data_IF_404242399241
#
_entry.id   IF_404242399241
#
_cell.length_a   1.000
_cell.length_b   1.000
_cell.length_c   1.000
_cell.angle_alpha   90.00
_cell.angle_beta   90.00
_cell.angle_gamma   90.00
#
_symmetry.space_group_name_H-M   'P 1'
#
loop_
_entity.id
_entity.type
_entity.pdbx_description
1 polymer ?
#
# COMPACT_ATOMS: atom_id res chain seq x y z
N UNK A 1 2.78 16.68 3.14
CA UNK A 1 2.60 16.05 2.46
C UNK A 1 1.40 15.00 1.94
N UNK A 2 0.74 15.14 0.85
CA UNK A 2 -1.03 13.66 0.92
C UNK A 2 -0.14 12.44 0.74
N UNK A 3 -0.58 11.53 1.68
CA UNK A 3 -0.38 9.42 1.44
C UNK A 3 -1.94 9.76 0.66
N UNK A 4 -1.21 8.85 -0.13
CA UNK A 4 -2.41 8.12 -1.53
C UNK A 4 -2.78 6.75 -0.78
N UNK A 5 -1.95 5.71 -0.01
CA UNK A 5 -2.27 4.87 -0.06
C UNK A 5 -1.81 4.39 1.21
N UNK A 6 -1.98 3.47 1.96
CA UNK A 6 -1.94 2.78 3.23
C UNK A 6 -1.19 1.21 3.29
N UNK A 7 -0.42 0.76 4.08
CA UNK A 7 0.02 -0.85 4.18
C UNK A 7 -0.13 -1.27 6.08
N UNK A 8 -1.61 -2.31 5.95
CA UNK A 8 -2.11 -2.47 7.15
C UNK A 8 -1.70 -3.53 7.22
N UNK A 9 -0.62 -4.15 8.82
CA UNK A 9 -0.28 -5.24 9.38
C UNK A 9 -1.42 -5.34 10.07
N UNK A 10 -1.85 -7.17 9.52
CA UNK A 10 -2.86 -7.97 10.60
C UNK A 10 -1.91 -8.26 11.49
N UNK A 11 -2.37 -8.59 12.53
CA UNK A 11 -2.11 -8.63 14.14
C UNK A 11 -3.03 -10.21 14.64
N UNK A 12 -4.17 -10.28 13.59
CA UNK A 12 -5.09 -11.15 14.55
C UNK A 12 -6.17 -11.49 13.57
N UNK A 13 -6.38 -12.49 13.14
CA UNK A 13 -7.56 -12.96 11.77
C UNK A 13 -8.26 -12.21 12.47
N UNK A 14 -9.15 -11.72 11.41
CA UNK A 14 -10.55 -11.35 11.56
C UNK A 14 -10.86 -11.40 9.92
N UNK A 15 -12.25 -11.30 9.97
CA UNK A 15 -12.86 -10.76 8.40
C UNK A 15 -13.53 -9.46 8.27
N UNK A 16 -13.75 -9.26 7.27
CA UNK A 16 -13.96 -7.81 6.55
C UNK A 16 -15.25 -8.00 5.43
N UNK A 17 -15.54 -7.00 5.27
CA UNK A 17 -17.11 -7.46 4.19
C UNK A 17 -16.58 -5.96 3.16
N UNK A 18 -16.20 -6.52 1.66
CA UNK A 18 -15.91 -5.64 0.90
C UNK A 18 -16.35 -5.98 -0.64
N UNK A 19 -16.80 -4.72 -0.92
CA UNK A 19 -18.24 -4.69 -1.99
C UNK A 19 -18.92 -6.49 -1.69
N UNK A 20 -19.70 -6.55 -0.67
CA UNK A 20 -20.16 -7.56 -0.81
C UNK A 20 -19.52 -9.16 -0.37
N UNK A 21 -18.70 -9.41 -0.69
CA UNK A 21 -18.04 -10.05 -0.34
C UNK A 21 -17.27 -10.49 0.81
N UNK A 22 -16.94 -11.65 1.55
CA UNK A 22 -16.27 -11.88 3.08
C UNK A 22 -15.12 -11.59 2.74
N UNK A 23 -14.38 -11.12 3.22
CA UNK A 23 -12.79 -11.54 3.25
C UNK A 23 -11.85 -11.83 4.51
N UNK A 24 -11.55 -13.21 4.06
CA UNK A 24 -10.79 -13.64 6.18
C UNK A 24 -9.60 -13.35 5.67
N UNK A 25 -8.82 -12.27 6.71
CA UNK A 25 -7.36 -11.68 7.03
C UNK A 25 -6.96 -12.45 7.86
N UNK A 26 -5.78 -13.12 7.79
CA UNK A 26 -5.02 -13.78 8.43
C UNK A 26 -3.86 -13.00 9.26
N UNK A 27 -3.68 -13.35 10.55
CA UNK A 27 -2.84 -12.60 11.55
C UNK A 27 -1.52 -12.46 10.67
N UNK A 28 -0.37 -11.99 10.55
CA UNK A 28 0.99 -11.51 9.91
C UNK A 28 0.56 -12.10 8.22
N UNK A 29 -0.71 -10.97 7.75
CA UNK A 29 -0.18 -10.80 6.16
C UNK A 29 -0.51 -9.52 6.43
N UNK A 30 0.06 -9.03 5.25
CA UNK A 30 -0.49 -7.23 4.91
C UNK A 30 -1.29 -7.13 3.70
N UNK A 31 -1.86 -5.56 4.18
CA UNK A 31 -2.43 -5.30 3.32
C UNK A 31 -2.37 -4.06 2.31
N UNK A 32 -2.43 -4.10 1.59
CA UNK A 32 -2.23 -2.44 0.63
C UNK A 32 -3.73 -1.85 0.28
N UNK A 33 -4.21 -0.63 0.54
CA UNK A 33 -5.50 -0.13 0.18
C UNK A 33 -5.13 1.10 0.07
N UNK A 34 -5.76 1.28 -1.52
CA UNK A 34 -6.04 3.09 -1.53
C UNK A 34 -6.56 3.78 0.23
N UNK A 35 -6.01 5.01 -0.37
CA UNK A 35 -6.25 5.91 0.92
C UNK A 35 -7.77 6.14 1.49
N UNK A 36 -8.84 6.09 0.65
CA UNK A 36 -10.26 6.26 1.07
C UNK A 36 -10.83 5.08 1.52
N UNK A 37 -10.21 3.84 1.35
CA UNK A 37 -10.38 2.18 1.56
C UNK A 37 -9.71 2.31 3.09
N UNK A 38 -8.24 2.59 3.19
CA UNK A 38 -7.93 2.50 4.15
C UNK A 38 -8.16 3.46 5.55
N UNK A 39 -9.39 4.53 5.22
CA UNK A 39 -9.76 5.77 6.45
C UNK A 39 -10.79 4.78 7.06
N UNK A 40 -11.70 3.97 5.95
CA UNK A 40 -13.06 3.07 6.63
C UNK A 40 -11.89 2.48 7.09
N UNK A 41 -11.17 1.09 6.87
CA UNK A 41 -10.73 0.07 7.59
C UNK A 41 -10.02 0.56 9.06
N UNK A 42 -9.81 2.04 9.40
CA UNK A 42 -9.19 2.02 10.41
C UNK A 42 -10.09 1.44 11.52
N UNK A 43 -11.20 1.57 11.38
CA UNK A 43 -12.28 1.33 12.42
C UNK A 43 -12.32 -0.31 12.78
N UNK A 44 -12.03 -0.80 11.53
CA UNK A 44 -12.23 -2.35 11.91
C UNK A 44 -11.57 -3.54 13.04
N UNK A 45 -10.33 -3.09 13.56
CA UNK A 45 -9.72 -3.90 14.47
C UNK A 45 -8.48 -2.99 15.09
N UNK A 46 -8.64 -2.86 16.78
CA UNK A 46 -7.41 -2.08 17.27
C UNK A 46 -6.77 -3.19 17.27
N UNK A 47 -5.73 -4.21 16.83
CA UNK A 47 -5.01 -5.39 16.46
C UNK A 47 -4.37 -5.06 15.11
N UNK A 48 -4.24 -3.77 14.39
CA UNK A 48 -3.88 -3.66 13.16
C UNK A 48 -2.95 -2.74 13.66
N UNK A 49 -1.74 -2.19 12.45
CA UNK A 49 -0.61 -1.40 12.68
C UNK A 49 -0.82 -0.60 10.98
N UNK A 50 -0.46 0.37 10.93
CA UNK A 50 -0.62 1.23 9.28
C UNK A 50 0.47 1.97 9.53
N UNK A 51 0.90 1.99 8.24
CA UNK A 51 1.72 2.73 7.41
C UNK A 51 0.91 3.67 6.20
N UNK A 52 1.09 4.85 6.46
CA UNK A 52 0.33 5.53 4.95
C UNK A 52 1.64 6.50 4.24
N UNK A 53 1.35 5.66 2.98
CA UNK A 53 2.38 6.06 1.97
C UNK A 53 2.23 7.01 1.23
N UNK A 54 2.73 8.25 0.90
CA UNK A 54 3.14 9.14 0.65
C UNK A 54 3.01 9.18 -1.24
N UNK A 55 2.59 10.24 -1.75
CA UNK A 55 2.10 9.87 -3.32
C UNK A 55 3.93 10.19 -4.01
N UNK A 56 4.82 10.81 -3.47
CA UNK A 56 6.44 10.65 -3.93
C UNK A 56 6.80 9.32 -3.92
N UNK A 57 6.85 8.83 -2.96
CA UNK A 57 6.94 7.28 -2.92
C UNK A 57 6.26 6.35 -4.04
N UNK A 58 5.43 6.73 -4.55
CA UNK A 58 4.21 5.67 -5.37
C UNK A 58 4.99 6.50 -6.54
N UNK A 59 4.89 7.62 -6.98
CA UNK A 59 5.90 8.49 -8.13
C UNK A 59 6.70 7.73 -7.99
N UNK A 60 8.16 7.89 -7.46
CA UNK A 60 8.97 7.16 -7.24
C UNK A 60 9.05 5.27 -7.90
N UNK A 61 8.16 5.03 -7.01
CA UNK A 61 8.29 2.89 -7.71
C UNK A 61 7.66 3.31 -8.86
N UNK A 62 6.76 3.49 -9.21
CA UNK A 62 6.00 3.79 -10.93
C UNK A 62 7.35 4.10 -11.57
N UNK A 63 7.82 5.02 -11.73
CA UNK A 63 9.41 5.53 -12.70
C UNK A 63 10.57 4.71 -12.45
N UNK A 64 10.68 3.71 -11.34
CA UNK A 64 11.72 2.58 -11.88
C UNK A 64 10.83 1.16 -11.85
N UNK A 65 9.94 1.24 -12.21
CA UNK A 65 9.45 -0.08 -13.01
C UNK A 65 10.09 -0.26 -14.53
N UNK A 66 10.99 -1.35 -14.91
CA UNK A 66 11.12 -1.06 -16.28
C UNK A 66 10.32 -1.22 -17.16
N UNK A 67 9.32 -1.87 -17.14
CA UNK A 67 8.25 -2.49 -17.51
C UNK A 67 6.72 -1.46 -17.08
N UNK A 68 6.26 -0.39 -18.00
CA UNK A 68 4.56 -0.42 -17.68
C UNK A 68 3.75 -1.64 -18.35
N UNK A 69 2.94 -1.80 -18.14
CA UNK A 69 1.86 -2.59 -18.69
C UNK A 69 1.37 -1.47 -20.15
N UNK A 70 1.53 -2.49 -21.21
CA UNK A 70 0.51 -1.06 -22.47
C UNK A 70 -0.77 -0.59 -21.80
N UNK A 71 -1.46 -1.51 -21.06
CA UNK A 71 -2.52 -1.49 -20.49
C UNK A 71 -2.59 -1.15 -19.34
N UNK A 72 -2.64 0.04 -18.87
CA UNK A 72 -2.52 0.51 -17.49
C UNK A 72 -3.94 0.51 -16.70
N UNK A 73 -4.45 -0.34 -16.78
CA UNK A 73 -5.44 -0.53 -15.93
C UNK A 73 -6.15 0.39 -15.52
N UNK A 74 -6.45 1.02 -16.36
CA UNK A 74 -7.22 2.35 -14.95
C UNK A 74 -8.42 2.04 -14.63
N UNK A 75 -8.54 1.23 -15.27
CA UNK A 75 -10.17 0.48 -15.01
C UNK A 75 -10.04 -0.63 -14.28
N UNK A 76 -9.51 -0.53 -13.52
CA UNK A 76 -8.37 -1.79 -12.39
C UNK A 76 -9.77 -1.63 -11.13
N UNK A 77 -10.51 -2.43 -10.67
CA UNK A 77 -11.41 -2.13 -9.66
C UNK A 77 -10.89 -2.71 -8.36
N UNK A 78 -8.91 -3.13 -8.25
CA UNK A 78 -8.94 -3.68 -7.11
C UNK A 78 -8.86 -2.36 -6.07
N UNK A 79 -9.02 -1.95 -5.26
CA UNK A 79 -8.47 -1.06 -4.02
C UNK A 79 -7.86 -1.80 -3.11
N UNK A 80 -7.77 -3.43 -3.23
CA UNK A 80 -7.46 -3.58 -2.09
C UNK A 80 -6.31 -4.87 -2.69
N UNK A 81 -5.07 -4.95 -2.00
CA UNK A 81 -4.38 -6.62 -2.24
C UNK A 81 -3.65 -6.70 -0.95
N UNK A 82 -3.87 -8.49 -0.63
CA UNK A 82 -3.14 -8.49 -0.17
C UNK A 82 -2.31 -9.59 -0.49
N UNK A 83 -1.11 -9.46 1.07
CA UNK A 83 0.02 -10.28 1.09
C UNK A 83 -0.20 -11.57 2.30
N UNK A 84 -0.82 -12.61 2.00
CA UNK A 84 -0.17 -13.15 2.97
C UNK A 84 0.46 -14.10 3.59
N UNK A 85 1.69 -13.83 3.22
CA UNK A 85 3.39 -14.47 3.13
C UNK A 85 4.05 -13.72 3.42
N UNK A 86 4.02 -12.38 3.70
CA UNK A 86 5.33 -11.79 3.43
C UNK A 86 6.30 -11.49 4.86
N UNK A 87 7.86 -11.54 3.96
CA UNK A 87 8.96 -11.81 5.20
C UNK A 87 8.53 -10.79 6.72
N UNK A 88 7.76 -11.44 7.45
CA UNK A 88 7.55 -10.93 8.85
C UNK A 88 8.96 -10.47 9.38
N UNK A 89 10.37 -10.69 9.71
CA UNK A 89 11.43 -9.86 10.18
C UNK A 89 11.41 -8.52 9.40
N UNK A 90 11.00 -9.06 8.27
CA UNK A 90 11.28 -7.25 7.56
C UNK A 90 10.60 -6.34 7.88
N UNK A 91 8.67 -6.87 7.85
CA UNK A 91 8.05 -6.63 7.95
C UNK A 91 7.74 -5.41 9.44
N UNK A 92 7.91 -6.22 10.31
CA UNK A 92 8.70 -5.91 11.62
C UNK A 92 9.27 -4.66 12.13
N UNK A 93 10.54 -4.76 11.24
CA UNK A 93 11.54 -4.02 11.23
C UNK A 93 11.08 -2.91 11.02
N UNK A 94 10.20 -2.86 9.99
CA UNK A 94 9.71 -1.97 8.81
C UNK A 94 8.80 -1.10 9.83
N UNK A 95 8.02 -1.36 10.07
CA UNK A 95 6.77 -0.59 11.39
C UNK A 95 7.44 -0.10 12.64
N UNK A 96 8.22 -1.07 12.95
CA UNK A 96 9.03 -0.68 14.58
C UNK A 96 9.85 0.44 14.08
N UNK A 97 10.77 0.30 12.99
CA UNK A 97 11.50 1.97 12.71
C UNK A 97 10.65 3.10 12.50
N UNK A 98 8.96 3.09 11.84
CA UNK A 98 8.05 4.17 12.01
C UNK A 98 7.85 4.85 13.72
N UNK A 99 7.53 3.59 15.11
CA UNK A 99 7.03 3.47 15.83
C UNK A 99 8.15 4.20 16.97
N UNK A 100 9.58 3.42 16.84
CA UNK A 100 10.54 3.94 18.45
C UNK A 100 10.78 5.20 17.85
N UNK A 101 11.69 5.28 16.64
CA UNK A 101 12.83 6.21 17.07
C UNK A 101 12.35 7.16 15.94
N UNK A 102 11.11 7.21 15.73
CA UNK A 102 11.17 8.69 14.10
C UNK A 102 11.83 8.41 13.56
N UNK A 103 11.29 8.16 12.03
CA UNK A 103 12.17 8.15 10.69
C UNK A 103 12.43 9.51 10.79
N UNK A 104 13.83 10.21 10.90
CA UNK A 104 13.70 11.94 10.47
C UNK A 104 14.04 11.88 9.20
N UNK A 105 14.98 10.93 8.36
CA UNK A 105 15.16 11.29 6.75
C UNK A 105 14.48 10.51 6.21
N UNK A 106 13.74 11.66 4.69
CA UNK A 106 13.40 11.44 3.97
C UNK A 106 13.79 10.70 2.89
N UNK A 107 14.90 10.64 2.72
CA UNK A 107 15.48 9.19 2.13
C UNK A 107 15.10 7.83 2.59
N UNK A 108 15.12 7.71 3.90
CA UNK A 108 15.32 6.43 4.62
C UNK A 108 13.84 6.44 4.32
N UNK A 109 12.67 7.48 4.70
CA UNK A 109 11.83 7.42 4.93
C UNK A 109 10.99 6.53 3.73
N UNK A 110 11.48 7.09 2.44
CA UNK A 110 11.51 6.83 1.04
C UNK A 110 11.50 5.03 0.70
N UNK A 111 13.02 4.78 1.12
CA UNK A 111 12.99 3.52 1.09
C UNK A 111 12.68 2.58 2.04
N UNK A 112 12.11 3.00 3.15
CA UNK A 112 11.20 1.52 3.69
C UNK A 112 9.90 1.86 2.88
N UNK A 113 9.31 2.51 2.51
CA UNK A 113 7.67 2.73 1.99
C UNK A 113 7.91 1.92 0.70
N UNK A 114 9.17 2.27 -0.24
CA UNK A 114 9.58 1.58 -1.29
C UNK A 114 9.74 -0.49 -1.05
N UNK A 115 10.48 -0.34 0.05
CA UNK A 115 10.60 -1.70 0.60
C UNK A 115 8.94 -2.61 0.22
N UNK A 116 8.16 -1.47 1.55
CA UNK A 116 6.73 -2.25 2.15
C UNK A 116 6.39 -2.53 0.02
N UNK A 117 6.02 -1.80 -0.95
CA UNK A 117 5.37 -1.79 -1.92
C UNK A 117 6.08 -2.68 -2.41
N UNK A 118 7.32 -3.12 -2.32
CA UNK A 118 8.00 -4.29 -3.25
C UNK A 118 7.45 -5.78 -2.59
N UNK A 119 6.52 -5.35 -1.35
CA UNK A 119 5.96 -6.73 -1.24
C UNK A 119 5.03 -7.44 -1.65
N UNK A 120 4.35 -6.47 -2.68
CA UNK A 120 3.14 -6.43 -3.15
C UNK A 120 3.80 -7.27 -4.83
N UNK A 121 5.27 -6.57 -5.29
CA UNK A 121 5.26 -6.60 -6.58
C UNK A 121 5.26 -7.80 -7.82
N UNK A 122 4.92 -9.16 -6.58
CA UNK A 122 4.02 -10.14 -7.34
C UNK A 122 2.53 -9.96 -7.77
N UNK A 123 1.92 -9.29 -7.00
CA UNK A 123 0.78 -8.92 -7.47
C UNK A 123 0.38 -7.97 -9.34
N UNK A 124 0.32 -9.14 -10.09
CA UNK A 124 -0.22 -7.91 -11.36
C UNK A 124 -1.54 -6.74 -10.95
N UNK A 125 -1.85 -6.87 -9.82
CA UNK A 125 -2.62 -5.73 -9.70
C UNK A 125 -2.13 -4.39 -9.37
N UNK A 126 -0.84 -4.29 -8.53
CA UNK A 126 -0.48 -3.70 -8.13
C UNK A 126 0.00 -2.36 -8.49
N UNK A 127 0.21 -2.34 -9.82
CA UNK A 127 0.58 -1.43 -10.24
C UNK A 127 -0.85 -0.21 -10.87
N UNK A 128 -2.03 -0.95 -11.71
CA UNK A 128 -2.98 -0.37 -11.89
C UNK A 128 -3.78 0.29 -10.20
N UNK A 129 -3.73 -0.27 -9.11
CA UNK A 129 -3.68 0.17 -7.65
C UNK A 129 -3.02 1.39 -7.38
N UNK A 130 -1.53 1.46 -7.48
CA UNK A 130 -1.17 2.76 -7.68
C UNK A 130 -1.59 3.50 -8.85
N UNK A 131 -1.23 3.60 -9.33
CA UNK A 131 -1.77 4.41 -10.86
C UNK A 131 -3.86 4.95 -10.32
N UNK A 132 -4.43 3.92 -9.95
CA UNK A 132 -6.03 4.37 -9.30
C UNK A 132 -5.65 5.54 -7.43
N UNK A 133 -4.64 5.17 -7.39
CA UNK A 133 -4.35 5.96 -5.72
C UNK A 133 -4.31 7.18 -5.79
N UNK A 134 -2.93 7.23 -6.98
CA UNK A 134 -2.85 8.97 -7.58
C UNK A 134 -3.66 9.94 -8.14
N UNK A 135 -4.67 9.26 -9.01
CA UNK A 135 -5.48 9.95 -9.70
C UNK A 135 -6.62 10.11 -9.51
N UNK A 136 -6.62 9.27 -8.00
CA UNK A 136 -8.02 9.51 -7.22
C UNK A 136 -8.01 10.36 -6.23
N UNK A 137 -6.66 10.72 -5.65
CA UNK A 137 -6.11 12.42 -5.32
C UNK A 137 -5.34 13.63 -5.66
N UNK A 138 -5.59 13.43 -6.66
CA UNK A 138 -5.15 14.94 -7.82
C UNK A 138 -4.71 15.06 -9.05
N UNK A 139 -5.06 13.70 -9.61
CA UNK A 139 -4.97 13.80 -11.25
C UNK A 139 -3.51 13.25 -12.06
N UNK A 140 -2.40 13.17 -10.94
CA UNK A 140 -1.38 13.18 -11.10
C UNK A 140 -0.82 12.43 -12.39
N UNK A 141 -1.53 11.16 -13.03
CA UNK A 141 -1.45 10.65 -13.89
C UNK A 141 -0.33 11.07 -14.64
N UNK A 142 -0.95 12.24 -15.38
CA UNK A 142 -0.35 12.70 -16.60
C UNK A 142 1.25 13.06 -16.43
N UNK A 143 1.29 13.32 -14.69
CA UNK A 143 2.69 13.74 -14.30
C UNK A 143 3.85 12.61 -14.94
N UNK A 144 3.45 11.33 -14.51
CA UNK A 144 4.18 10.06 -14.78
C UNK A 144 4.38 9.28 -16.29
N UNK A 145 3.16 10.01 -16.90
CA UNK A 145 3.31 9.57 -18.26
C UNK A 145 3.97 10.44 -19.38
N UNK A 146 4.51 11.74 -18.74
CA UNK A 146 4.71 12.82 -19.64
C UNK A 146 6.32 12.81 -19.72
#
# INVERSE_FOLDING_TARGET
MTHVCSVILIRRSFDIYHEQQKISLHNESILLLEKNLADDFAFCSPDTRRLDIDELTVCHYLQNIRQLPRNLGLHSKDRLLINQSPPMPLVTAIFDSFNESGVNSPILSNMLYLSCLSMFSHKKELIPLLFNSISTVSGKVERLIS
#
